data_IF_482893877582
#
_entry.id   IF_482893877582
#
_cell.length_a   1.000
_cell.length_b   1.000
_cell.length_c   1.000
_cell.angle_alpha   90.00
_cell.angle_beta   90.00
_cell.angle_gamma   90.00
#
_symmetry.space_group_name_H-M   'P 1'
#
loop_
_entity.id
_entity.type
_entity.pdbx_description
1 polymer ?
#
# COMPACT_ATOMS: atom_id res chain seq x y z
N UNK A 1 101.40 54.82 -37.72
CA UNK A 1 99.77 54.39 -37.26
C UNK A 1 99.69 55.23 -36.27
N UNK A 2 98.78 56.39 -36.47
CA UNK A 2 98.13 57.42 -35.45
C UNK A 2 96.79 56.76 -35.18
N UNK A 3 96.50 56.01 -34.09
CA UNK A 3 95.34 55.20 -33.81
C UNK A 3 95.21 56.05 -32.33
N UNK A 4 94.73 57.32 -33.24
CA UNK A 4 93.70 58.42 -32.10
C UNK A 4 92.46 57.65 -31.91
N UNK A 5 92.14 57.74 -31.01
CA UNK A 5 90.59 56.98 -30.49
C UNK A 5 89.63 58.07 -31.40
N UNK A 6 88.90 57.42 -31.68
CA UNK A 6 87.74 58.44 -32.64
C UNK A 6 86.48 58.86 -31.59
N UNK A 7 86.77 60.04 -31.44
CA UNK A 7 85.39 60.92 -30.62
C UNK A 7 84.04 60.71 -30.86
N UNK A 8 83.95 59.80 -32.34
CA UNK A 8 82.96 59.98 -32.60
C UNK A 8 81.98 58.41 -31.98
N UNK A 9 83.11 57.92 -31.48
CA UNK A 9 82.52 56.17 -30.75
C UNK A 9 81.78 56.62 -29.60
N UNK A 10 82.58 57.65 -29.02
CA UNK A 10 82.15 58.29 -27.87
C UNK A 10 80.61 59.11 -27.19
N UNK A 11 80.59 59.65 -28.84
CA UNK A 11 79.35 61.03 -29.36
C UNK A 11 78.27 59.89 -29.69
N UNK A 12 78.00 58.47 -29.75
CA UNK A 12 77.42 57.67 -30.36
C UNK A 12 75.99 57.82 -29.17
N UNK A 13 74.85 57.99 -29.37
CA UNK A 13 74.09 57.91 -28.67
C UNK A 13 73.87 56.00 -27.48
N UNK A 14 74.00 56.47 -26.68
CA UNK A 14 74.28 55.26 -25.91
C UNK A 14 72.58 54.63 -26.18
N UNK A 15 72.12 53.76 -26.39
CA UNK A 15 70.90 53.52 -27.08
C UNK A 15 71.40 52.26 -25.57
N UNK A 16 70.35 52.65 -24.87
CA UNK A 16 70.01 51.71 -23.65
C UNK A 16 68.94 50.13 -24.84
N UNK A 17 69.64 49.63 -25.73
CA UNK A 17 68.91 48.19 -26.02
C UNK A 17 67.77 47.91 -24.51
N UNK A 18 67.06 48.44 -24.05
CA UNK A 18 65.89 47.94 -23.14
C UNK A 18 65.78 46.51 -23.35
N UNK A 19 66.73 45.74 -23.48
CA UNK A 19 66.14 44.04 -23.61
C UNK A 19 65.79 43.78 -22.36
N UNK A 20 64.43 44.15 -22.30
CA UNK A 20 63.34 43.98 -21.11
C UNK A 20 63.85 42.56 -20.55
N UNK A 21 64.41 42.54 -19.36
CA UNK A 21 64.90 40.78 -19.37
C UNK A 21 63.73 39.82 -19.54
N UNK A 22 63.25 39.48 -20.54
CA UNK A 22 62.39 38.44 -20.87
C UNK A 22 62.60 37.16 -20.44
N UNK A 23 63.32 37.02 -19.03
CA UNK A 23 63.82 35.68 -18.96
C UNK A 23 63.16 35.31 -17.17
N UNK A 24 62.58 36.05 -16.72
CA UNK A 24 62.20 35.54 -15.29
C UNK A 24 61.36 36.14 -14.85
N UNK A 25 61.39 37.48 -14.79
CA UNK A 25 59.94 38.79 -14.26
C UNK A 25 58.62 38.39 -15.51
N UNK A 26 58.96 38.84 -16.32
CA UNK A 26 57.98 38.58 -17.35
C UNK A 26 56.83 37.16 -17.07
N UNK A 27 57.84 36.28 -16.84
CA UNK A 27 57.00 35.06 -16.92
C UNK A 27 56.24 34.96 -14.95
N UNK A 28 57.20 35.18 -14.51
CA UNK A 28 56.61 35.24 -13.03
C UNK A 28 55.20 36.09 -13.13
N UNK A 29 55.30 37.37 -13.66
CA UNK A 29 54.12 37.90 -13.30
C UNK A 29 53.34 37.59 -14.50
N UNK A 30 53.36 36.41 -15.36
CA UNK A 30 52.51 36.01 -15.79
C UNK A 30 51.73 35.32 -15.24
N UNK A 31 52.38 33.99 -14.70
CA UNK A 31 52.28 32.49 -13.46
C UNK A 31 51.27 33.73 -12.38
N UNK A 32 51.55 34.42 -12.02
CA UNK A 32 50.91 35.08 -10.86
C UNK A 32 49.66 35.70 -11.60
N UNK A 33 49.81 36.42 -12.47
CA UNK A 33 48.22 36.58 -13.10
C UNK A 33 47.19 35.38 -13.42
N UNK A 34 47.96 34.91 -13.97
CA UNK A 34 47.34 33.07 -13.99
C UNK A 34 46.35 32.40 -13.04
N UNK A 35 47.12 32.43 -11.88
CA UNK A 35 47.13 31.71 -10.97
C UNK A 35 46.05 32.90 -10.04
N UNK A 36 46.06 34.28 -9.90
CA UNK A 36 45.05 35.17 -9.05
C UNK A 36 43.59 35.03 -10.10
N UNK A 37 43.45 35.23 -11.41
CA UNK A 37 42.67 34.66 -12.15
C UNK A 37 42.09 33.30 -12.06
N UNK A 38 42.74 32.31 -11.90
CA UNK A 38 41.92 30.84 -11.67
C UNK A 38 41.53 30.78 -10.24
N UNK A 39 42.13 31.70 -9.33
CA UNK A 39 41.47 32.07 -7.85
C UNK A 39 40.17 32.63 -7.60
N UNK A 40 40.14 33.53 -8.47
CA UNK A 40 39.31 34.51 -8.44
C UNK A 40 38.14 33.60 -9.42
N UNK A 41 38.18 32.75 -10.35
CA UNK A 41 37.27 31.99 -11.33
C UNK A 41 36.92 30.88 -9.97
N UNK A 42 37.58 30.19 -9.56
CA UNK A 42 37.25 29.10 -8.27
C UNK A 42 36.80 30.17 -7.39
N UNK A 43 36.69 31.18 -7.04
CA UNK A 43 35.71 31.84 -5.38
C UNK A 43 34.35 32.21 -6.69
N UNK A 44 34.59 32.70 -7.78
CA UNK A 44 33.30 32.94 -8.23
C UNK A 44 32.58 32.22 -8.83
N UNK A 45 32.77 30.62 -9.08
CA UNK A 45 32.32 29.55 -9.82
C UNK A 45 32.50 28.30 -9.09
N UNK A 46 33.47 28.13 -8.38
CA UNK A 46 33.43 26.61 -7.34
C UNK A 46 33.47 27.12 -5.95
N UNK A 47 33.21 27.99 -5.39
CA UNK A 47 33.27 28.55 -3.53
C UNK A 47 31.89 28.38 -3.18
N UNK A 48 30.63 28.13 -4.60
CA UNK A 48 29.46 27.56 -3.44
C UNK A 48 28.90 26.55 -4.21
N UNK A 49 29.50 25.55 -4.63
CA UNK A 49 29.24 24.25 -4.99
C UNK A 49 30.51 23.25 -4.44
N UNK A 50 29.65 22.99 -3.49
CA UNK A 50 30.70 21.85 -2.31
C UNK A 50 29.79 20.98 -2.94
N UNK A 51 30.05 20.32 -4.27
CA UNK A 51 29.47 18.87 -5.17
C UNK A 51 28.15 18.11 -4.04
N UNK A 52 26.81 18.86 -4.29
CA UNK A 52 26.85 18.20 -2.97
C UNK A 52 26.23 16.91 -3.96
N UNK A 53 26.56 15.65 -3.52
CA UNK A 53 26.05 14.40 -3.62
C UNK A 53 25.03 14.34 -3.88
N UNK A 54 24.45 14.43 -5.53
CA UNK A 54 22.64 14.54 -5.20
C UNK A 54 22.68 13.36 -4.24
N UNK A 55 21.35 13.94 -2.87
CA UNK A 55 20.53 12.95 -2.41
C UNK A 55 19.56 11.98 -3.25
N UNK A 56 20.21 10.40 -3.52
CA UNK A 56 19.28 10.22 -3.89
C UNK A 56 18.01 10.42 -3.45
N UNK A 57 16.95 10.45 -3.87
CA UNK A 57 15.64 10.62 -2.87
C UNK A 57 14.74 9.22 -2.55
N UNK A 58 15.09 8.94 -1.79
CA UNK A 58 14.56 8.08 -0.62
C UNK A 58 13.56 7.55 -1.02
N UNK A 59 13.20 6.26 -2.11
CA UNK A 59 11.89 5.56 -2.08
C UNK A 59 10.92 5.44 -0.68
N UNK A 60 10.18 6.26 -0.50
CA UNK A 60 9.43 6.15 0.70
C UNK A 60 8.44 4.84 0.21
N UNK A 61 8.38 3.83 0.86
CA UNK A 61 7.74 2.53 0.90
C UNK A 61 6.77 2.70 1.89
N UNK A 62 5.34 3.03 1.01
CA UNK A 62 3.84 3.45 1.89
C UNK A 62 3.63 2.10 1.38
N UNK A 63 3.29 1.38 3.05
CA UNK A 63 2.28 0.32 2.97
C UNK A 63 0.61 0.65 2.01
N UNK A 64 0.12 -0.45 1.48
CA UNK A 64 -1.00 -0.18 1.08
C UNK A 64 -1.92 0.06 1.76
N UNK A 65 -3.35 0.88 1.73
CA UNK A 65 -4.22 0.57 2.32
C UNK A 65 -4.75 -0.47 2.92
N UNK A 66 -5.57 -0.85 4.39
CA UNK A 66 -5.78 -2.21 4.58
C UNK A 66 -7.72 -1.72 3.39
N UNK A 67 -7.94 -2.93 2.75
CA UNK A 67 -9.14 -3.25 2.16
C UNK A 67 -10.19 -2.56 2.96
N UNK A 68 -11.34 -2.01 2.85
CA UNK A 68 -12.43 -1.86 3.18
C UNK A 68 -12.77 -2.85 4.25
N UNK A 69 -13.38 -2.96 5.80
CA UNK A 69 -13.72 -4.58 6.82
C UNK A 69 -15.29 -5.05 5.90
N UNK A 70 -15.69 -5.95 5.51
CA UNK A 70 -16.32 -6.46 5.39
C UNK A 70 -17.89 -5.42 6.29
N UNK A 71 -18.84 -5.77 5.32
CA UNK A 71 -20.09 -5.14 6.19
C UNK A 71 -20.73 -6.27 6.84
N UNK A 72 -21.50 -5.63 8.24
CA UNK A 72 -21.87 -6.94 9.26
C UNK A 72 -22.79 -7.64 8.47
N UNK A 73 -23.01 -8.71 8.47
CA UNK A 73 -23.72 -9.50 8.15
C UNK A 73 -25.60 -9.54 8.36
N UNK A 74 -26.14 -9.25 7.31
CA UNK A 74 -27.88 -9.12 7.74
C UNK A 74 -28.19 -9.51 8.90
N UNK A 75 -29.49 -9.18 9.31
CA UNK A 75 -29.94 -9.49 10.53
C UNK A 75 -30.71 -11.06 10.13
N UNK A 76 -30.78 -12.09 10.97
CA UNK A 76 -31.58 -13.11 10.55
C UNK A 76 -32.96 -12.93 10.07
N UNK A 77 -33.41 -13.44 8.82
CA UNK A 77 -34.63 -13.67 8.20
C UNK A 77 -35.98 -13.33 8.83
N UNK A 78 -36.99 -12.71 9.15
CA UNK A 78 -38.12 -12.96 10.35
C UNK A 78 -38.65 -14.23 9.47
N UNK A 79 -38.91 -15.05 10.33
CA UNK A 79 -39.27 -16.97 9.95
C UNK A 79 -40.92 -15.96 10.43
N UNK A 80 -41.30 -16.08 9.45
CA UNK A 80 -42.91 -15.59 9.39
C UNK A 80 -43.67 -17.48 9.99
N UNK A 81 -44.33 -17.68 11.00
CA UNK A 81 -44.46 -18.29 10.76
C UNK A 81 -46.11 -18.82 10.73
N UNK A 82 -46.37 -19.90 10.16
CA UNK A 82 -47.66 -20.16 8.86
C UNK A 82 -48.57 -20.09 10.01
N UNK A 83 -50.05 -20.16 9.44
CA UNK A 83 -51.33 -19.84 10.18
C UNK A 83 -51.20 -21.08 10.75
N UNK A 84 -51.67 -21.28 11.98
CA UNK A 84 -52.16 -22.17 12.67
C UNK A 84 -53.63 -22.62 11.52
N UNK A 85 -53.38 -24.02 11.21
CA UNK A 85 -54.74 -24.83 10.63
C UNK A 85 -55.91 -24.91 11.35
N UNK A 86 -57.29 -24.51 10.76
CA UNK A 86 -57.89 -24.38 11.78
C UNK A 86 -58.52 -25.98 11.92
N UNK A 87 -59.19 -26.16 13.17
CA UNK A 87 -59.55 -27.42 14.15
C UNK A 87 -60.54 -28.28 13.09
N UNK A 88 -60.60 -29.20 12.31
CA UNK A 88 -61.12 -30.03 11.97
C UNK A 88 -62.12 -30.93 12.85
N UNK A 89 -63.51 -30.79 12.57
CA UNK A 89 -64.31 -31.15 13.18
C UNK A 89 -64.51 -32.98 13.72
N UNK A 90 -64.40 -33.45 13.76
CA UNK A 90 -64.20 -34.90 13.92
C UNK A 90 -65.76 -35.24 13.31
N UNK A 91 -65.99 -36.03 12.50
CA UNK A 91 -67.12 -36.64 11.79
C UNK A 91 -68.35 -37.71 13.07
N UNK A 92 -69.83 -37.43 12.92
CA UNK A 92 -70.27 -37.36 14.29
C UNK A 92 -70.40 -39.28 14.32
N UNK A 93 -70.36 -39.64 15.49
CA UNK A 93 -70.13 -40.59 15.74
C UNK A 93 -71.42 -41.38 15.07
N UNK A 94 -71.01 -42.54 14.70
CA UNK A 94 -72.58 -43.45 14.18
C UNK A 94 -73.14 -43.73 15.00
N UNK A 95 -74.50 -44.17 14.77
CA UNK A 95 -75.35 -44.85 15.93
C UNK A 95 -75.33 -46.13 15.77
N UNK A 96 -75.18 -46.65 17.20
CA UNK A 96 -75.36 -48.26 17.75
C UNK A 96 -76.41 -48.93 16.97
N UNK A 97 -76.04 -50.06 16.22
CA UNK A 97 -76.52 -50.84 15.78
C UNK A 97 -77.98 -51.60 16.65
N UNK A 98 -79.20 -51.93 15.92
CA UNK A 98 -80.08 -52.48 16.16
C UNK A 98 -79.92 -53.36 17.39
N UNK A 99 -80.28 -53.68 18.80
CA UNK A 99 -80.11 -55.11 18.97
C UNK A 99 -81.16 -56.40 18.53
N UNK A 100 -80.77 -57.32 18.65
CA UNK A 100 -81.15 -58.57 18.24
C UNK A 100 -82.42 -59.30 19.08
N UNK A 101 -83.11 -59.36 18.16
CA UNK A 101 -84.78 -59.63 19.13
C UNK A 101 -84.24 -61.22 20.52
N UNK A 102 -84.80 -60.86 21.42
CA UNK A 102 -84.45 -62.09 22.76
C UNK A 102 -85.27 -63.42 21.94
N UNK A 103 -84.77 -64.27 22.19
CA UNK A 103 -85.76 -65.86 21.91
C UNK A 103 -86.66 -65.57 22.78
N UNK A 104 -88.09 -65.95 22.18
CA UNK A 104 -89.58 -66.34 22.46
C UNK A 104 -89.12 -67.53 23.13
N UNK A 105 -89.32 -68.02 24.47
CA UNK A 105 -89.41 -69.20 24.95
C UNK A 105 -90.05 -70.20 25.18
N UNK A 106 -90.20 -71.33 26.27
CA UNK A 106 -91.07 -71.96 26.59
C UNK A 106 -91.59 -73.66 25.62
N UNK A 107 -90.64 -74.92 26.86
CA UNK A 107 -92.17 -75.65 26.56
C UNK A 107 -91.99 -76.25 28.07
N UNK A 108 -92.56 -76.30 29.24
CA UNK A 108 -92.47 -77.01 30.51
C UNK A 108 -92.49 -78.70 29.87
N UNK A 109 -91.70 -79.79 31.18
CA UNK A 109 -92.84 -80.50 32.16
C UNK A 109 -91.90 -81.28 32.91
N UNK A 110 -92.72 -81.20 33.92
CA UNK A 110 -91.78 -82.33 35.16
C UNK A 110 -93.15 -83.61 35.40
N UNK A 111 -92.77 -84.37 36.41
CA UNK A 111 -91.53 -85.15 36.64
C UNK A 111 -92.58 -86.68 36.39
N UNK A 112 -91.85 -87.96 36.78
CA UNK A 112 -91.86 -88.39 38.04
C UNK A 112 -91.01 -89.62 38.60
N UNK A 113 -91.40 -89.79 39.76
CA UNK A 113 -90.06 -89.89 40.82
C UNK A 113 -90.30 -91.46 40.88
N UNK A 114 -89.26 -92.58 41.67
CA UNK A 114 -89.44 -93.40 42.56
C UNK A 114 -88.60 -94.72 42.30
N UNK A 115 -88.29 -95.01 43.60
CA UNK A 115 -87.54 -95.63 44.58
C UNK A 115 -86.73 -97.14 43.88
N UNK A 116 -85.53 -97.19 44.65
CA UNK A 116 -84.92 -98.34 44.46
C UNK A 116 -85.53 -100.18 44.86
N UNK A 117 -84.55 -100.72 44.87
CA UNK A 117 -84.63 -101.80 45.93
C UNK A 117 -83.32 -102.18 46.80
#
# INVERSE_FOLDING_TARGET
MDQRPDPRLDQRPHVTQQTTAGGGATWGIAILLIVVIAAGAFFVFGGTNTAETPATPATESSTPAAPPADAPAPPPADTTTPPAADPVTPPPATDPAPAAPAPTGGATDTPPATTTP
#
